data_IF_230227506463
#
_entry.id   IF_230227506463
#
_cell.length_a   1.000
_cell.length_b   1.000
_cell.length_c   1.000
_cell.angle_alpha   90.00
_cell.angle_beta   90.00
_cell.angle_gamma   90.00
#
_symmetry.space_group_name_H-M   'P 1'
#
loop_
_entity.id
_entity.type
_entity.pdbx_description
1 polymer ?
#
# COMPACT_ATOMS: atom_id res chain seq x y z
N UNK A 1 13.05 -12.32 0.35
CA UNK A 1 13.48 -10.88 0.34
C UNK A 1 12.11 -10.14 0.92
N UNK A 2 12.32 -9.12 1.78
CA UNK A 2 11.05 -8.63 1.55
C UNK A 2 11.43 -6.90 1.21
N UNK A 3 10.57 -6.49 0.33
CA UNK A 3 10.52 -5.33 -1.20
C UNK A 3 9.44 -4.54 -0.23
N UNK A 4 9.63 -3.13 -1.01
CA UNK A 4 8.75 -2.03 -0.42
C UNK A 4 7.55 -2.31 -2.02
N UNK A 5 6.50 -1.84 -1.43
CA UNK A 5 5.62 -1.86 -2.60
C UNK A 5 4.58 -0.63 -2.36
N UNK A 6 4.58 0.48 -3.19
CA UNK A 6 3.30 1.08 -3.40
C UNK A 6 2.14 0.18 -4.03
N UNK A 7 0.86 0.59 -2.65
CA UNK A 7 -0.14 0.32 -3.50
C UNK A 7 -1.37 1.02 -3.28
N UNK A 8 -2.00 1.42 -4.50
CA UNK A 8 -3.08 2.35 -4.58
C UNK A 8 -4.17 2.24 -4.58
N UNK A 9 -4.93 2.30 -3.68
CA UNK A 9 -6.51 2.10 -4.04
C UNK A 9 -7.11 3.32 -3.42
N UNK A 10 -8.78 3.06 -3.17
CA UNK A 10 -10.02 3.79 -3.11
C UNK A 10 -10.20 3.32 -1.93
N UNK A 11 -10.71 4.06 -0.73
CA UNK A 11 -11.59 4.00 0.11
C UNK A 11 -12.41 5.22 0.29
N UNK A 12 -13.93 4.90 0.29
CA UNK A 12 -14.64 5.87 0.82
C UNK A 12 -14.94 7.03 -0.46
N UNK A 13 -14.42 6.40 -1.82
CA UNK A 13 -14.69 7.36 -2.49
C UNK A 13 -13.17 8.55 -2.79
N UNK A 14 -12.65 8.24 -1.83
CA UNK A 14 -11.07 8.85 -2.03
C UNK A 14 -10.06 8.07 -2.39
N UNK A 15 -8.78 8.31 -3.27
CA UNK A 15 -7.81 7.65 -3.70
C UNK A 15 -6.98 7.85 -3.00
N UNK A 16 -6.28 6.52 -2.42
CA UNK A 16 -4.74 7.03 -1.50
C UNK A 16 -3.91 5.85 -2.08
N UNK A 17 -2.55 6.49 -1.66
CA UNK A 17 -1.61 5.51 -1.86
C UNK A 17 -0.70 5.27 -0.57
N UNK A 18 -0.31 3.62 -0.32
CA UNK A 18 0.66 3.23 1.00
C UNK A 18 1.42 3.04 0.46
N UNK A 19 2.42 3.07 1.10
CA UNK A 19 3.59 2.37 1.46
C UNK A 19 3.50 1.05 2.04
N UNK A 20 3.99 -0.36 1.76
CA UNK A 20 3.64 -1.84 2.05
C UNK A 20 4.98 -2.34 2.22
N UNK A 21 5.71 -2.86 3.32
CA UNK A 21 6.84 -4.12 3.10
C UNK A 21 6.23 -5.41 2.89
N UNK A 22 6.41 -6.30 1.98
CA UNK A 22 6.00 -7.44 1.70
C UNK A 22 6.84 -8.22 0.36
N UNK A 23 6.78 -9.66 0.60
CA UNK A 23 7.62 -10.60 -0.34
C UNK A 23 7.30 -10.19 -1.82
N UNK A 24 6.05 -10.02 -1.88
CA UNK A 24 5.78 -9.78 -3.25
C UNK A 24 4.40 -8.50 -3.26
N UNK A 25 4.06 -8.34 -4.62
CA UNK A 25 2.91 -7.52 -4.89
C UNK A 25 1.30 -8.12 -4.17
N UNK A 26 1.60 -9.47 -4.49
CA UNK A 26 0.40 -9.93 -3.97
C UNK A 26 -0.24 -9.68 -2.64
N UNK A 27 1.19 -10.30 -1.79
CA UNK A 27 1.16 -10.21 -0.22
C UNK A 27 1.10 -8.63 0.49
N UNK A 28 1.66 -7.71 -0.55
CA UNK A 28 1.51 -6.53 -0.33
C UNK A 28 -0.43 -5.89 -0.20
N UNK A 29 -0.97 -6.26 -1.70
CA UNK A 29 -2.25 -6.20 -1.49
C UNK A 29 -3.44 -6.47 -0.70
N UNK A 30 -2.88 -8.13 -0.02
CA UNK A 30 -3.63 -8.56 0.96
C UNK A 30 -3.40 -8.03 2.01
N UNK A 31 -2.02 -7.81 2.43
CA UNK A 31 -2.17 -6.69 3.76
C UNK A 31 -2.85 -5.37 3.98
N UNK A 32 -2.61 -4.71 3.12
CA UNK A 32 -3.72 -3.39 2.72
C UNK A 32 -4.86 -3.87 3.27
N UNK A 33 -5.53 -4.64 2.03
CA UNK A 33 -7.21 -5.36 2.31
C UNK A 33 -7.11 -6.30 3.81
N UNK A 34 -6.35 -6.59 4.24
CA UNK A 34 -6.61 -6.91 5.76
C UNK A 34 -6.45 -5.51 6.65
N UNK A 35 -6.20 -4.66 6.24
CA UNK A 35 -5.76 -3.55 7.43
C UNK A 35 -7.64 -2.74 7.06
N UNK A 36 -7.73 -2.72 5.75
CA UNK A 36 -8.64 -1.97 5.73
C UNK A 36 -9.46 -3.12 4.66
N UNK A 37 -10.23 -3.33 4.68
CA UNK A 37 -11.63 -4.47 4.27
C UNK A 37 -12.07 -3.91 3.44
N UNK A 38 -13.11 -2.84 3.66
CA UNK A 38 -13.11 -1.68 2.46
C UNK A 38 -12.65 -0.82 1.50
N UNK A 39 -11.05 -1.16 1.48
CA UNK A 39 -10.16 -0.46 0.66
C UNK A 39 -10.47 -1.39 -1.09
N UNK A 40 -10.43 -0.95 -1.98
CA UNK A 40 -11.04 -0.84 -3.55
C UNK A 40 -9.74 -0.84 -3.71
N UNK A 41 -8.53 -1.64 -3.97
CA UNK A 41 -7.04 -2.15 -4.10
C UNK A 41 -7.06 -1.93 -6.05
N UNK A 42 -6.72 -0.54 -6.98
CA UNK A 42 -6.37 -0.04 -7.82
C UNK A 42 -5.26 -1.13 -8.61
N UNK A 43 -3.62 -0.97 -7.87
CA UNK A 43 -2.75 -0.86 -8.29
C UNK A 43 -1.89 -1.45 -7.13
N UNK A 44 -0.76 -2.38 -7.39
CA UNK A 44 0.42 -2.38 -6.39
C UNK A 44 1.63 -2.50 -7.62
N UNK A 45 2.67 -1.68 -7.06
CA UNK A 45 3.75 -1.38 -7.93
C UNK A 45 5.12 -1.14 -6.70
N UNK A 46 6.51 -1.84 -7.30
CA UNK A 46 7.61 -1.75 -6.31
C UNK A 46 7.63 -0.16 -6.23
N UNK A 47 8.30 0.13 -5.07
CA UNK A 47 8.54 1.48 -4.28
C UNK A 47 9.59 2.03 -5.51
N UNK A 48 9.03 2.91 -6.17
CA UNK A 48 10.17 3.83 -6.67
C UNK A 48 10.68 5.07 -5.80
N UNK A 49 12.11 5.00 -5.07
CA UNK A 49 12.67 5.63 -4.11
C UNK A 49 12.40 7.47 -4.96
N UNK A 50 13.32 7.42 -6.15
CA UNK A 50 12.92 9.01 -6.14
C UNK A 50 12.06 9.23 -6.64
N UNK A 51 10.50 8.63 -6.91
CA UNK A 51 9.38 9.18 -7.53
C UNK A 51 8.69 9.65 -6.22
N UNK A 52 8.49 8.34 -5.02
CA UNK A 52 8.44 8.19 -3.87
C UNK A 52 8.39 9.10 -2.34
N UNK A 53 9.79 9.14 -2.80
CA UNK A 53 10.74 10.57 -1.87
C UNK A 53 9.92 12.16 -2.20
N UNK A 54 9.12 12.26 -3.79
CA UNK A 54 8.50 13.45 -4.12
C UNK A 54 7.30 13.32 -3.77
N UNK A 55 6.43 12.49 -3.34
CA UNK A 55 5.22 12.39 -3.29
C UNK A 55 5.11 11.02 -1.67
N UNK A 56 5.78 11.78 -0.59
CA UNK A 56 5.37 10.55 0.89
C UNK A 56 4.02 10.05 0.66
N UNK A 57 3.90 9.19 0.63
CA UNK A 57 3.08 8.10 1.07
C UNK A 57 2.56 7.80 2.25
N UNK A 58 1.38 7.44 3.13
CA UNK A 58 1.00 7.11 4.20
C UNK A 58 1.61 6.08 3.91
N UNK A 59 2.51 5.04 5.14
CA UNK A 59 2.97 3.73 5.41
C UNK A 59 1.68 3.04 5.80
N UNK A 60 0.91 2.06 5.86
CA UNK A 60 0.16 0.84 6.73
C UNK A 60 0.95 0.57 8.23
N UNK A 61 0.35 1.23 8.88
CA UNK A 61 0.58 0.92 10.03
C UNK A 61 -0.30 -0.28 10.61
N UNK A 62 -0.14 -1.65 11.01
CA UNK A 62 -1.04 -2.25 11.68
C UNK A 62 -1.89 -1.89 12.66
N UNK A 63 -2.95 -1.68 12.26
CA UNK A 63 -3.71 -1.77 13.09
C UNK A 63 -4.23 -2.96 14.59
N UNK A 64 -3.17 -2.46 15.60
CA UNK A 64 -3.11 -3.46 16.05
C UNK A 64 -4.51 -3.89 16.82
N UNK A 65 -5.19 -4.50 16.74
CA UNK A 65 -7.07 -5.10 17.34
C UNK A 65 -6.53 -6.40 17.96
#
# INVERSE_FOLDING_TARGET
>A
MKQQFTVGMNLDGKSQSVCVEAEDALIAALKVKQERPQAVINYVRKRNNRGDLRHPHQEITPTTR
#
